data_IF_260401498905
#
_entry.id   IF_260401498905
#
_cell.length_a   1.000
_cell.length_b   1.000
_cell.length_c   1.000
_cell.angle_alpha   90.00
_cell.angle_beta   90.00
_cell.angle_gamma   90.00
#
_symmetry.space_group_name_H-M   'P 1'
#
loop_
_entity.id
_entity.type
_entity.pdbx_description
1 polymer ?
#
# COMPACT_ATOMS: atom_id res chain seq x y z
N UNK A 1 -2.71 -7.79 -4.71
CA UNK A 1 -2.37 -6.38 -3.48
C UNK A 1 -3.12 -5.67 -3.03
N UNK A 2 -3.81 -5.50 -1.40
CA UNK A 2 -4.96 -4.42 -1.38
C UNK A 2 -4.14 -3.48 -0.04
N UNK A 3 -4.16 -2.43 -0.29
CA UNK A 3 -3.72 -1.29 0.36
C UNK A 3 -4.61 -0.42 0.83
N UNK A 4 -4.88 -0.02 2.34
CA UNK A 4 -5.50 1.29 2.93
C UNK A 4 -4.85 2.16 3.19
N UNK A 5 -4.87 3.01 3.39
CA UNK A 5 -4.22 4.51 3.52
C UNK A 5 -5.23 5.19 4.26
N UNK A 6 -4.83 6.06 5.33
CA UNK A 6 -5.76 6.41 6.14
C UNK A 6 -4.79 7.84 6.55
N UNK A 7 -5.84 8.83 6.37
CA UNK A 7 -5.89 10.29 6.22
C UNK A 7 -5.46 11.20 7.82
N UNK A 8 -4.52 11.56 8.22
CA UNK A 8 -4.06 12.35 9.43
C UNK A 8 -5.49 13.61 9.60
N UNK A 9 -5.96 14.42 8.65
CA UNK A 9 -6.83 15.30 8.78
C UNK A 9 -8.55 14.96 8.84
N UNK A 10 -8.93 14.00 8.03
CA UNK A 10 -9.89 13.85 7.44
C UNK A 10 -10.59 12.78 8.01
N UNK A 11 -9.67 11.48 9.06
CA UNK A 11 -10.63 10.54 9.25
C UNK A 11 -10.98 9.41 7.75
N UNK A 12 -10.36 9.99 6.90
CA UNK A 12 -10.71 9.09 5.55
C UNK A 12 -9.81 8.23 5.12
N UNK A 13 -10.15 7.12 4.27
CA UNK A 13 -9.09 5.90 3.80
C UNK A 13 -9.21 5.75 2.79
N UNK A 14 -8.16 5.34 1.90
CA UNK A 14 -8.00 5.51 0.46
C UNK A 14 -7.67 3.87 0.24
N UNK A 15 -8.60 3.10 -0.22
CA UNK A 15 -8.47 1.62 -0.45
C UNK A 15 -8.18 1.52 -2.26
N UNK A 16 -6.90 0.76 -2.08
CA UNK A 16 -6.60 0.79 -3.59
C UNK A 16 -6.55 -0.61 -3.33
N UNK A 17 -6.98 -1.21 -4.53
CA UNK A 17 -7.21 -2.49 -4.80
C UNK A 17 -6.22 -3.15 -5.87
N UNK A 18 -5.33 -4.26 -6.06
CA UNK A 18 -4.59 -4.64 -6.68
C UNK A 18 -3.61 -3.90 -6.80
N UNK A 19 -3.10 -3.39 -6.00
CA UNK A 19 -1.33 -2.79 -5.93
C UNK A 19 -0.11 -4.16 -6.70
N UNK A 20 0.37 -2.88 -7.77
CA UNK A 20 1.58 -4.10 -8.19
C UNK A 20 3.08 -2.91 -8.23
N UNK A 21 3.18 -1.85 -7.75
CA UNK A 21 3.96 -1.35 -7.86
C UNK A 21 3.78 -0.23 -6.29
N UNK A 22 5.24 0.10 -5.64
CA UNK A 22 5.28 0.85 -4.69
C UNK A 22 5.98 1.90 -5.02
N UNK A 23 6.15 3.28 -5.50
CA UNK A 23 7.30 3.80 -5.42
C UNK A 23 8.17 3.71 -6.66
N UNK A 24 7.38 2.86 -7.57
CA UNK A 24 7.84 2.51 -9.31
C UNK A 24 8.31 1.27 -9.12
N UNK A 25 8.63 0.72 -7.97
CA UNK A 25 9.13 -0.81 -7.64
C UNK A 25 7.83 -1.70 -7.75
N UNK A 26 7.90 -2.90 -8.56
CA UNK A 26 7.15 -3.82 -8.75
C UNK A 26 7.86 -4.40 -6.98
N UNK A 27 6.12 -5.10 -6.68
CA UNK A 27 5.88 -5.78 -5.58
C UNK A 27 4.99 -6.85 -5.36
N UNK A 28 5.53 -8.08 -4.93
CA UNK A 28 4.20 -8.89 -5.42
C UNK A 28 3.72 -9.82 -3.78
N UNK A 29 4.92 -9.32 -2.45
CA UNK A 29 4.41 -9.73 -1.25
C UNK A 29 4.22 -8.69 -0.16
N UNK A 30 3.92 -8.44 0.54
CA UNK A 30 3.66 -7.85 1.55
C UNK A 30 4.69 -6.72 2.02
N UNK A 31 5.73 -8.05 2.91
CA UNK A 31 7.14 -7.43 3.10
C UNK A 31 7.42 -6.41 2.20
N UNK A 32 7.61 -6.54 0.52
CA UNK A 32 7.72 -5.72 -0.03
C UNK A 32 7.77 -4.47 -0.22
N UNK A 33 6.44 -4.34 -0.02
CA UNK A 33 5.63 -3.35 -0.13
C UNK A 33 5.96 -2.34 1.36
N UNK A 34 5.64 -2.96 2.40
CA UNK A 34 5.51 -2.63 3.77
C UNK A 34 7.27 -2.09 3.71
N UNK A 35 8.44 -2.68 3.33
CA UNK A 35 9.58 -2.00 2.95
C UNK A 35 9.83 -0.60 2.31
N UNK A 36 9.58 -0.60 1.29
CA UNK A 36 8.97 0.29 0.59
C UNK A 36 8.22 1.49 1.30
N UNK A 37 7.18 2.08 1.71
CA UNK A 37 7.07 2.27 1.86
C UNK A 37 7.10 3.04 3.40
N UNK A 38 7.44 2.30 4.41
CA UNK A 38 8.07 2.57 5.27
C UNK A 38 10.10 3.21 5.02
N UNK A 39 10.40 2.75 4.41
CA UNK A 39 11.68 3.55 3.45
C UNK A 39 11.17 4.71 3.14
N UNK A 40 10.01 5.17 2.67
CA UNK A 40 10.10 6.63 2.02
C UNK A 40 9.53 7.41 2.70
N UNK A 41 8.55 6.99 3.81
CA UNK A 41 8.70 7.89 4.86
C UNK A 41 9.67 8.37 5.78
N UNK A 42 10.49 7.15 5.95
CA UNK A 42 11.64 7.80 6.73
C UNK A 42 12.22 8.43 5.82
N UNK A 43 12.60 8.07 4.93
CA UNK A 43 13.29 9.47 4.72
C UNK A 43 12.63 10.74 3.59
N UNK A 44 11.53 10.95 4.18
CA UNK A 44 10.92 12.37 4.04
C UNK A 44 10.39 12.23 2.62
N UNK A 45 10.35 11.07 2.03
CA UNK A 45 9.63 11.50 0.87
C UNK A 45 8.51 12.30 0.72
N UNK A 46 8.36 12.96 -0.21
CA UNK A 46 7.30 14.06 -0.33
C UNK A 46 5.92 13.55 -0.77
N UNK A 47 5.88 12.16 -1.47
CA UNK A 47 5.04 11.51 -2.19
C UNK A 47 5.31 10.09 -2.02
N UNK A 48 4.96 8.99 -1.80
CA UNK A 48 4.17 7.78 -2.36
C UNK A 48 3.56 7.51 -3.03
N UNK A 49 4.16 6.94 -4.50
CA UNK A 49 3.01 6.17 -5.56
C UNK A 49 2.49 5.06 -5.26
N UNK A 50 1.47 4.33 -5.85
CA UNK A 50 0.87 3.37 -5.57
C UNK A 50 0.61 2.80 -7.07
N UNK A 51 0.93 2.32 -7.53
CA UNK A 51 0.07 1.85 -9.15
C UNK A 51 -0.55 0.79 -8.59
N UNK A 52 -2.11 0.74 -9.45
CA UNK A 52 -2.69 -0.74 -9.38
C UNK A 52 -2.72 -1.93 -10.48
N UNK A 53 -3.44 -2.36 -11.08
CA UNK A 53 -3.04 -3.29 -11.82
C UNK A 53 -3.97 -2.89 -13.19
N UNK A 54 -4.62 -1.65 -12.95
CA UNK A 54 -5.05 -1.49 -14.37
C UNK A 54 -4.39 0.06 -14.29
N UNK A 55 -3.68 0.08 -14.34
CA UNK A 55 -2.64 0.99 -14.57
C UNK A 55 -3.29 2.58 -14.00
N UNK A 56 -2.90 2.23 -12.60
CA UNK A 56 -3.86 3.61 -12.28
C UNK A 56 -2.63 4.03 -11.54
N UNK A 57 -2.23 4.99 -11.06
CA UNK A 57 -1.29 5.89 -10.59
C UNK A 57 -2.13 6.54 -9.46
N UNK A 58 -1.63 6.45 -7.97
CA UNK A 58 -2.17 7.06 -7.16
C UNK A 58 -0.90 7.83 -6.27
N UNK A 59 -0.89 9.36 -6.13
CA UNK A 59 0.26 9.70 -5.39
C UNK A 59 -0.23 10.94 -4.33
N UNK A 60 -0.10 9.75 -2.93
CA UNK A 60 0.07 10.38 -1.85
C UNK A 60 0.86 11.29 -1.11
N UNK A 61 0.35 12.25 -0.33
CA UNK A 61 1.36 12.95 0.00
C UNK A 61 1.60 12.36 1.77
N UNK A 62 3.09 12.17 1.91
CA UNK A 62 3.30 11.35 2.96
C UNK A 62 3.00 12.14 4.22
N UNK A 63 2.67 13.09 4.23
CA UNK A 63 2.94 13.94 5.70
C UNK A 63 1.43 14.03 5.64
N UNK A 64 0.42 13.33 4.99
CA UNK A 64 -0.61 13.42 5.18
C UNK A 64 -1.37 11.85 5.89
N UNK A 65 -0.49 10.87 5.43
CA UNK A 65 -0.68 9.79 5.78
C UNK A 65 -0.31 9.61 7.26
N UNK A 66 -1.44 8.80 7.65
CA UNK A 66 -1.50 8.45 9.21
C UNK A 66 -1.08 7.29 9.59
N UNK A 67 -1.75 6.04 8.67
CA UNK A 67 -1.38 5.16 8.61
C UNK A 67 -1.46 4.18 6.93
N UNK A 68 -0.82 3.43 6.55
CA UNK A 68 -0.94 2.09 6.03
C UNK A 68 -1.07 0.98 6.52
N UNK A 69 -2.17 0.48 5.41
CA UNK A 69 -2.34 -1.16 5.53
C UNK A 69 -1.99 -2.09 4.74
N UNK A 70 -1.24 -2.95 4.76
CA UNK A 70 -1.18 -3.74 3.41
C UNK A 70 -1.59 -4.97 3.95
N UNK A 71 -2.60 -5.60 2.97
CA UNK A 71 -3.02 -6.81 3.14
C UNK A 71 -1.94 -7.87 2.71
N UNK A 72 -2.07 -9.01 3.53
CA UNK A 72 -1.22 -10.39 3.58
C UNK A 72 -2.02 -11.01 1.59
N UNK A 73 -1.37 -10.69 1.25
CA UNK A 73 -1.60 -11.99 -0.14
C UNK A 73 -1.23 -12.93 -0.64
N UNK A 74 -1.05 -13.78 0.84
CA UNK A 74 -1.11 -15.56 1.33
C UNK A 74 -2.67 -15.51 1.01
N UNK A 75 -2.98 -16.45 -0.27
CA UNK A 75 -4.16 -17.09 -0.84
C UNK A 75 -4.51 -18.01 0.69
N UNK A 76 -5.59 -17.54 1.53
CA UNK A 76 -5.88 -18.02 2.51
C UNK A 76 -6.64 -19.42 2.19
N UNK A 77 -6.21 -20.49 3.02
CA UNK A 77 -6.37 -21.74 2.88
C UNK A 77 -7.92 -21.98 3.67
N UNK A 78 -8.55 -22.03 2.85
CA UNK A 78 -10.20 -22.29 3.79
C UNK A 78 -10.07 -23.54 3.79
N UNK A 79 -9.56 -23.61 5.18
CA UNK A 79 -9.36 -25.27 5.65
C UNK A 79 -10.26 -26.23 5.36
N UNK A 80 -10.15 -25.85 4.75
CA UNK A 80 -9.95 -26.69 5.40
C UNK A 80 -10.66 -27.66 5.14
N UNK A 81 -10.49 -28.21 5.60
CA UNK A 81 -10.02 -28.81 6.21
C UNK A 81 -10.36 -28.86 6.13
N UNK A 82 -10.18 -28.83 5.93
CA UNK A 82 -10.02 -29.16 6.69
C UNK A 82 -10.06 -28.69 7.11
#
# INVERSE_FOLDING_TARGET
MDISIGFVDSGRELAITGVERVSGVSVSQQSEAVALIDGAMENDAAVVEFTDNKGRCYLVRSKQIAFVEVDNDTPRTVGFAG
#
